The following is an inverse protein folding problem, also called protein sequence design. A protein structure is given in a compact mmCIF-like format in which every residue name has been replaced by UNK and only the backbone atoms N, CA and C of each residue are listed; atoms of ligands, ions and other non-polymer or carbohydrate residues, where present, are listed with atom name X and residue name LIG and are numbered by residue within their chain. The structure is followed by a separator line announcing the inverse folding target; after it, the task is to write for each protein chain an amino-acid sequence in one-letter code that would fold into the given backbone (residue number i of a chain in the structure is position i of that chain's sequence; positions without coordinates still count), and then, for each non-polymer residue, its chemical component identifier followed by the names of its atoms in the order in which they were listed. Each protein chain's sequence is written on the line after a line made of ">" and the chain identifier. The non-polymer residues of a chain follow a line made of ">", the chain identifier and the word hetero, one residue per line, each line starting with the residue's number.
data_IF_850943629228
#
_entry.id   IF_850943629228
#
_cell.length_a   1.000
_cell.length_b   1.000
_cell.length_c   1.000
_cell.angle_alpha   90.00
_cell.angle_beta   90.00
_cell.angle_gamma   90.00
#
_symmetry.space_group_name_H-M   'P 1'
#
loop_
_entity.id
_entity.type
_entity.pdbx_description
1 polymer ?
#
# COMPACT_ATOMS: atom_id res chain seq x y z
N UNK A 1 16.06 -4.81 -7.08
CA UNK A 1 16.02 -4.00 -6.81
C UNK A 1 15.34 -3.52 -5.24
N UNK A 2 16.15 -3.76 -4.37
CA UNK A 2 15.67 -3.23 -2.88
C UNK A 2 14.65 -2.38 -2.78
N UNK A 3 13.69 -2.66 -2.50
CA UNK A 3 12.68 -1.62 -2.10
C UNK A 3 13.26 -1.31 -0.22
N UNK A 4 13.99 -0.44 -0.45
CA UNK A 4 14.40 0.24 0.81
C UNK A 4 13.42 0.93 1.97
N UNK A 5 13.86 0.92 3.38
CA UNK A 5 12.65 1.87 3.87
C UNK A 5 12.57 3.30 3.76
N UNK A 6 13.59 3.59 2.73
CA UNK A 6 13.52 4.95 1.96
C UNK A 6 12.40 4.94 1.16
N UNK A 7 12.46 3.96 0.49
CA UNK A 7 11.26 3.86 -0.71
C UNK A 7 9.46 3.76 -0.18
N UNK A 8 9.47 3.31 1.48
CA UNK A 8 8.48 3.77 2.42
C UNK A 8 8.36 4.68 2.49
N UNK A 9 9.54 5.32 2.81
CA UNK A 9 9.27 6.91 3.33
C UNK A 9 8.99 7.72 1.94
N UNK A 10 9.33 7.79 0.95
CA UNK A 10 9.68 8.41 -0.06
C UNK A 10 7.73 8.20 -0.42
N UNK A 11 6.61 7.10 -0.10
CA UNK A 11 5.55 6.92 -0.52
C UNK A 11 4.48 7.57 0.58
N UNK A 12 5.30 7.61 1.97
CA UNK A 12 4.61 8.33 2.70
C UNK A 12 4.07 9.64 2.37
N UNK A 13 5.64 10.13 1.78
CA UNK A 13 5.63 11.62 1.11
C UNK A 13 4.61 12.17 -0.20
N UNK A 14 4.38 10.79 -0.86
CA UNK A 14 3.79 10.45 -2.23
C UNK A 14 2.32 10.58 -1.71
N UNK A 15 1.85 9.82 -0.40
CA UNK A 15 0.13 9.60 -0.59
C UNK A 15 -0.37 11.29 -0.03
N UNK A 16 0.85 11.81 0.93
CA UNK A 16 0.11 13.54 1.03
C UNK A 16 0.00 14.38 0.00
N UNK A 17 0.80 13.58 -1.40
CA UNK A 17 0.61 14.56 -2.57
C UNK A 17 -0.17 13.94 -3.42
N UNK A 18 -0.35 12.70 -3.38
CA UNK A 18 -1.32 12.13 -4.27
C UNK A 18 -2.70 12.27 -3.60
N UNK A 19 -2.70 12.39 -2.42
CA UNK A 19 -4.75 11.91 -2.25
C UNK A 19 -5.21 13.63 -2.17
N UNK A 20 -3.94 14.62 -2.84
CA UNK A 20 -4.85 16.19 -3.45
C UNK A 20 -5.51 16.76 -2.38
N UNK A 21 -6.11 16.18 -1.29
CA UNK A 21 -6.91 16.44 0.28
C UNK A 21 -6.10 15.80 1.54
N UNK A 22 -5.97 16.41 2.30
CA UNK A 22 -5.51 15.93 3.40
C UNK A 22 -6.52 14.85 3.88
N UNK A 23 -6.43 13.41 3.74
CA UNK A 23 -7.01 12.09 4.12
C UNK A 23 -6.77 12.55 5.29
N UNK A 24 -8.03 12.09 6.46
CA UNK A 24 -8.31 11.96 7.19
C UNK A 24 -7.55 11.01 8.14
N UNK A 25 -6.45 11.91 9.08
CA UNK A 25 -5.51 10.94 9.74
C UNK A 25 -5.78 9.26 10.32
N UNK A 26 -6.72 9.47 10.25
CA UNK A 26 -7.35 7.92 10.40
C UNK A 26 -7.20 6.94 9.58
N UNK A 27 -7.48 7.48 8.33
CA UNK A 27 -7.34 6.97 6.89
C UNK A 27 -5.77 6.60 6.82
N UNK A 28 -5.09 7.32 6.89
CA UNK A 28 -3.32 7.35 6.94
C UNK A 28 -2.91 6.59 7.97
N UNK A 29 -3.22 6.11 9.01
CA UNK A 29 -2.93 5.34 9.87
C UNK A 29 -3.17 3.63 9.37
N UNK A 30 -4.80 3.52 8.96
CA UNK A 30 -5.09 2.38 8.78
C UNK A 30 -3.91 2.29 7.61
N UNK A 31 -3.58 3.21 6.48
CA UNK A 31 -3.04 2.42 5.16
C UNK A 31 -1.45 2.16 5.64
N UNK A 32 -1.11 2.80 7.07
CA UNK A 32 0.10 2.47 7.46
C UNK A 32 0.41 1.23 8.11
N UNK A 33 -0.71 0.95 8.57
CA UNK A 33 -1.12 -0.46 9.49
C UNK A 33 -1.11 -1.80 8.47
N UNK A 34 -1.68 -1.53 7.21
CA UNK A 34 -1.95 -2.64 6.17
C UNK A 34 -0.73 -2.81 5.41
N UNK A 35 0.13 -1.52 5.15
CA UNK A 35 1.54 -1.57 4.57
C UNK A 35 2.29 -2.78 5.35
N UNK A 36 2.57 -2.01 6.71
CA UNK A 36 3.39 -2.80 7.69
C UNK A 36 2.92 -4.34 7.74
N UNK A 37 1.99 -4.80 7.83
CA UNK A 37 1.30 -6.09 7.37
C UNK A 37 1.90 -6.52 6.82
N UNK A 38 2.04 -6.01 5.01
CA UNK A 38 2.42 -6.40 3.80
C UNK A 38 4.02 -6.67 3.76
N UNK A 39 4.40 -5.79 4.48
CA UNK A 39 6.23 -5.73 4.72
C UNK A 39 6.82 -6.75 5.31
N UNK A 40 5.86 -7.05 6.34
CA UNK A 40 5.81 -7.91 7.87
C UNK A 40 5.72 -9.60 7.64
N UNK A 41 4.81 -10.00 6.50
CA UNK A 41 4.04 -11.04 6.27
C UNK A 41 5.09 -12.24 6.22
N UNK A 42 4.80 -13.21 7.23
CA UNK A 42 5.24 -14.30 7.61
C UNK A 42 5.34 -15.33 6.15
N UNK A 43 4.56 -15.59 5.37
CA UNK A 43 4.13 -16.32 4.73
C UNK A 43 3.04 -15.58 3.40
N UNK A 44 2.61 -16.44 2.33
CA UNK A 44 1.38 -16.08 1.11
C UNK A 44 0.50 -15.73 1.38
N UNK A 45 0.02 -16.24 2.43
CA UNK A 45 -1.76 -16.18 2.69
C UNK A 45 -1.60 -15.12 3.33
N UNK A 46 -0.89 -14.70 4.57
CA UNK A 46 -0.39 -13.20 5.23
C UNK A 46 -0.10 -12.18 3.85
N UNK A 47 0.50 -12.59 3.09
CA UNK A 47 0.58 -11.09 2.15
C UNK A 47 -0.38 -10.82 1.06
N UNK A 48 -0.90 -11.96 1.03
CA UNK A 48 -2.35 -12.04 -0.02
C UNK A 48 -3.26 -11.20 1.02
N UNK A 49 -4.01 -11.91 1.87
CA UNK A 49 -4.47 -10.64 2.82
C UNK A 49 -4.19 -9.24 3.07
N UNK A 50 -2.93 -9.22 3.26
CA UNK A 50 -2.62 -7.63 3.49
C UNK A 50 -2.91 -6.96 1.93
N UNK A 51 -2.18 -7.52 1.17
CA UNK A 51 -2.33 -7.00 -0.50
C UNK A 51 -4.18 -6.27 -0.63
N UNK A 52 -4.83 -7.11 -0.50
CA UNK A 52 -6.00 -7.14 -0.15
C UNK A 52 -6.93 -6.24 0.03
N UNK A 53 -6.10 -6.39 1.38
CA UNK A 53 -6.91 -5.02 2.51
C UNK A 53 -6.82 -3.52 1.80
N UNK A 54 -5.12 -3.82 1.63
CA UNK A 54 -4.94 -2.47 0.93
C UNK A 54 -5.79 -2.11 -0.52
N UNK A 55 -5.94 -2.53 -0.93
CA UNK A 55 -6.87 -2.83 -2.25
C UNK A 55 -8.19 -2.74 -1.80
N UNK A 56 -8.92 -3.01 -0.99
CA UNK A 56 -10.26 -2.91 -0.58
C UNK A 56 -10.54 -1.13 0.30
N UNK A 57 -8.99 -1.08 0.82
CA UNK A 57 -9.22 0.46 1.55
C UNK A 57 -9.15 1.50 0.14
N UNK A 58 -8.48 1.67 -0.84
CA UNK A 58 -8.27 2.11 -2.45
C UNK A 58 -9.58 2.20 -2.49
N UNK A 59 -10.00 1.02 -2.88
CA UNK A 59 -11.53 1.17 -3.68
C UNK A 59 -12.29 2.18 -2.40
N UNK A 60 -12.71 1.95 -1.68
CA UNK A 60 -13.28 2.59 -0.36
C UNK A 60 -13.27 4.00 -0.37
N UNK A 61 -11.69 4.46 -0.22
CA UNK A 61 -11.35 5.88 -0.72
C UNK A 61 -11.76 6.31 -1.95
N UNK A 62 -11.80 6.28 -3.02
CA UNK A 62 -12.09 6.51 -4.25
C UNK A 62 -13.35 6.36 -4.31
N UNK A 63 -14.12 5.15 -4.04
CA UNK A 63 -15.47 5.18 -4.26
C UNK A 63 -16.08 6.53 -2.53
N UNK A 64 -15.10 7.07 -2.14
CA UNK A 64 -15.97 8.16 -0.98
C UNK A 64 -15.47 9.65 -1.66
N UNK A 65 -14.89 9.51 -2.62
CA UNK A 65 -13.87 10.67 -3.64
C UNK A 65 -13.14 11.17 -2.32
N UNK A 66 -12.20 10.78 -1.73
CA UNK A 66 -11.34 11.54 -1.13
C UNK A 66 -9.85 11.33 -1.62
N UNK A 67 -9.78 10.00 -3.35
CA UNK A 67 -8.73 10.07 -3.51
C UNK A 67 -9.23 9.75 -5.34
N UNK A 68 -8.21 10.43 -5.87
CA UNK A 68 -8.78 9.65 -7.31
C UNK A 68 -8.40 8.81 -8.34
N UNK A 69 -8.98 8.18 -8.99
CA UNK A 69 -8.75 6.73 -9.61
C UNK A 69 -7.52 6.98 -9.91
N UNK A 70 -6.37 8.02 -10.66
CA UNK A 70 -5.09 7.87 -11.00
C UNK A 70 -4.68 7.89 -9.38
N UNK A 71 -4.80 8.10 -8.43
CA UNK A 71 -3.91 8.02 -7.52
C UNK A 71 -4.24 6.87 -6.93
N UNK A 72 -5.36 6.41 -6.74
CA UNK A 72 -5.15 4.85 -6.21
C UNK A 72 -4.82 4.08 -7.15
N UNK A 73 -4.16 4.19 -8.55
CA UNK A 73 -3.66 3.12 -9.43
C UNK A 73 -1.95 3.26 -9.21
N UNK A 74 -1.55 4.48 -9.03
CA UNK A 74 -0.23 4.38 -8.85
C UNK A 74 0.18 4.29 -7.19
N UNK A 75 -0.90 4.07 -6.47
CA UNK A 75 -0.88 3.40 -4.95
C UNK A 75 -0.21 1.55 -5.38
N UNK A 76 -1.71 1.26 -5.69
CA UNK A 76 -1.98 -0.01 -6.28
C UNK A 76 -0.88 -0.30 -6.82
N UNK A 77 0.13 0.21 -7.78
CA UNK A 77 1.30 -0.14 -8.52
C UNK A 77 2.20 -0.45 -7.87
N UNK A 78 2.20 0.29 -6.79
CA UNK A 78 3.55 0.68 -5.68
C UNK A 78 2.96 -0.83 -4.55
N UNK A 79 1.86 -1.21 -4.18
CA UNK A 79 1.78 -2.14 -3.59
C UNK A 79 2.15 -3.22 -4.41
N UNK A 80 1.91 -3.86 -5.16
CA UNK A 80 2.06 -5.03 -6.16
C UNK A 80 3.51 -5.36 -6.13
N UNK A 81 4.31 -3.98 -6.38
CA UNK A 81 5.90 -4.26 -6.19
C UNK A 81 6.35 -4.34 -5.09
N UNK A 82 5.84 -4.32 -3.74
CA UNK A 82 6.11 -4.78 -2.26
C UNK A 82 5.22 -6.11 -2.48
N UNK A 83 4.70 -6.52 -2.54
CA UNK A 83 3.65 -7.56 -2.64
C UNK A 83 4.78 -8.69 -3.25
N UNK A 84 5.16 -8.14 -4.75
CA UNK A 84 6.52 -9.40 -5.85
C UNK A 84 7.55 -9.39 -5.05
N UNK A 85 7.86 -8.63 -4.29
CA UNK A 85 9.08 -8.50 -3.64
C UNK A 85 9.32 -9.48 -2.08
N UNK A 86 8.18 -9.05 -1.66
CA UNK A 86 7.73 -10.54 -0.40
C UNK A 86 7.83 -11.57 -0.75
N UNK A 87 6.98 -11.45 -2.14
CA UNK A 87 7.04 -13.17 -2.38
C UNK A 87 8.29 -13.71 -2.85
N UNK A 88 9.03 -13.23 -3.40
CA UNK A 88 10.56 -13.60 -3.51
C UNK A 88 10.63 -14.02 -2.60
N UNK A 89 10.94 -13.44 -1.18
CA UNK A 89 11.40 -13.44 -0.11
C UNK A 89 10.87 -14.70 0.52
N UNK A 90 9.71 -15.15 0.12
CA UNK A 90 9.12 -15.77 0.87
C UNK A 90 9.56 -17.09 0.27
N UNK A 91 10.45 -17.47 -1.03
CA UNK A 91 10.58 -18.45 -1.82
C UNK A 91 9.70 -18.85 -2.59
N UNK A 92 8.85 -18.27 -3.09
CA UNK A 92 7.73 -18.55 -4.19
C UNK A 92 8.17 -17.78 -5.34
N UNK A 93 8.69 -18.53 -6.21
CA UNK A 93 8.82 -18.82 -7.48
C UNK A 93 7.39 -18.52 -8.14
#
# INVERSE_FOLDING_TARGET
>A
MILTEFDCYQLQNRLDNICGARLPAANIDSFYFFLDALRTARNVSELELAAAKIDGFMIALEGAGLVSGTSAMLIGGFVSRVQAHRLERLGVE
#
